data_IF_412339505054
#
_entry.id   IF_412339505054
#
_cell.length_a   1.000
_cell.length_b   1.000
_cell.length_c   1.000
_cell.angle_alpha   90.00
_cell.angle_beta   90.00
_cell.angle_gamma   90.00
#
_symmetry.space_group_name_H-M   'P 1'
#
loop_
_entity.id
_entity.type
_entity.pdbx_description
1 polymer ?
#
# COMPACT_ATOMS: atom_id res chain seq x y z
N UNK A 1 -20.68 30.46 -20.58
CA UNK A 1 -19.49 29.61 -19.91
C UNK A 1 -19.55 29.86 -18.16
N UNK A 2 -20.03 28.41 -17.26
CA UNK A 2 -19.64 28.88 -16.37
C UNK A 2 -17.90 29.44 -16.15
N UNK A 3 -17.20 30.10 -15.49
CA UNK A 3 -16.69 29.81 -14.76
C UNK A 3 -16.45 29.24 -13.86
N UNK A 4 -15.01 28.02 -13.61
CA UNK A 4 -14.79 27.14 -12.81
C UNK A 4 -14.28 27.85 -11.40
N UNK A 5 -15.13 28.12 -10.31
CA UNK A 5 -14.02 28.54 -9.47
C UNK A 5 -13.52 27.89 -8.46
N UNK A 6 -12.23 27.12 -8.74
CA UNK A 6 -11.20 26.45 -8.43
C UNK A 6 -11.59 27.04 -7.23
N UNK A 7 -11.62 26.39 -6.07
CA UNK A 7 -11.51 26.43 -4.55
C UNK A 7 -9.35 26.56 -4.54
N UNK A 8 -9.16 27.85 -4.36
CA UNK A 8 -7.42 28.25 -4.03
C UNK A 8 -7.47 27.71 -2.63
N UNK A 9 -6.55 26.45 -2.42
CA UNK A 9 -6.27 25.85 -1.08
C UNK A 9 -5.47 26.39 -0.83
N UNK A 10 -4.54 27.35 -1.59
CA UNK A 10 -3.38 27.72 -0.97
C UNK A 10 -3.33 29.40 -1.00
N UNK A 11 -3.29 30.28 -0.38
CA UNK A 11 -3.49 31.59 -0.42
C UNK A 11 -2.48 32.71 -0.09
N UNK A 12 -1.29 32.12 0.88
CA UNK A 12 -0.04 32.64 1.19
C UNK A 12 0.96 32.00 1.55
N UNK A 13 2.13 32.32 1.89
CA UNK A 13 3.17 31.75 1.79
C UNK A 13 3.17 30.94 2.83
N UNK A 14 2.62 31.28 4.43
CA UNK A 14 2.48 30.43 5.43
C UNK A 14 1.17 29.11 5.42
N UNK A 15 0.44 29.55 4.34
CA UNK A 15 -0.35 27.86 3.37
C UNK A 15 0.64 26.80 2.81
N UNK A 16 1.77 27.77 2.42
CA UNK A 16 2.42 26.49 1.44
C UNK A 16 3.31 26.04 1.85
N UNK A 17 4.02 26.13 3.61
CA UNK A 17 4.72 25.43 4.17
C UNK A 17 3.92 24.10 5.11
N UNK A 18 2.16 24.62 5.31
CA UNK A 18 1.69 23.94 5.66
C UNK A 18 0.90 22.76 5.10
N UNK A 19 0.75 23.59 3.89
CA UNK A 19 0.09 22.72 2.70
C UNK A 19 1.47 21.05 2.32
N UNK A 20 2.39 22.02 2.32
CA UNK A 20 3.88 20.74 2.11
C UNK A 20 3.37 19.63 3.19
N UNK A 21 3.76 20.25 4.11
CA UNK A 21 3.39 19.20 5.43
C UNK A 21 2.60 18.27 5.52
N UNK A 22 0.78 18.65 5.11
CA UNK A 22 0.09 18.17 4.83
C UNK A 22 0.02 16.69 3.79
N UNK A 23 0.74 17.48 2.34
CA UNK A 23 1.24 16.85 1.52
C UNK A 23 2.09 15.37 1.73
N UNK A 24 2.93 15.68 2.30
CA UNK A 24 3.75 14.00 2.72
C UNK A 24 2.92 13.09 3.51
N UNK A 25 1.97 13.45 4.59
CA UNK A 25 0.98 12.79 5.20
C UNK A 25 0.12 11.89 4.02
N UNK A 26 0.20 12.54 3.25
CA UNK A 26 -0.94 11.93 2.32
C UNK A 26 -0.19 10.85 0.95
N UNK A 27 0.77 11.29 0.76
CA UNK A 27 1.83 10.92 0.10
C UNK A 27 2.65 9.66 0.66
N UNK A 28 3.25 9.44 1.78
CA UNK A 28 3.51 8.67 2.84
C UNK A 28 2.90 7.03 2.42
N UNK A 29 1.29 7.22 2.84
CA UNK A 29 0.77 5.75 2.17
C UNK A 29 0.63 5.15 1.25
N UNK A 30 1.04 5.80 0.15
CA UNK A 30 1.49 5.93 -1.36
C UNK A 30 2.51 5.07 -1.68
N UNK A 31 4.02 5.80 -1.45
CA UNK A 31 4.88 5.33 -1.88
C UNK A 31 5.47 4.09 -0.63
N UNK A 32 4.65 4.06 0.22
CA UNK A 32 5.54 2.77 1.55
C UNK A 32 4.61 1.60 0.47
N UNK A 33 3.49 1.92 0.36
CA UNK A 33 2.99 0.46 -0.32
C UNK A 33 3.66 0.35 -1.55
N UNK A 34 3.72 1.22 -2.05
CA UNK A 34 3.98 0.83 -3.73
C UNK A 34 5.80 0.23 -3.79
N UNK A 35 6.38 1.03 -3.04
CA UNK A 35 7.83 0.77 -2.54
C UNK A 35 7.75 -1.23 -1.93
N UNK A 36 6.85 -1.39 -1.19
CA UNK A 36 6.51 -2.47 -0.94
C UNK A 36 6.52 -3.63 -1.91
N UNK A 37 4.83 -3.06 -2.57
CA UNK A 37 4.78 -4.03 -3.60
C UNK A 37 5.57 -3.97 -4.88
N UNK A 38 6.44 -3.29 -4.99
CA UNK A 38 7.63 -3.29 -6.00
C UNK A 38 8.39 -4.22 -5.53
N UNK A 39 8.88 -4.14 -3.81
CA UNK A 39 10.27 -5.34 -3.39
C UNK A 39 9.63 -6.60 -3.28
N UNK A 40 8.08 -6.50 -3.07
CA UNK A 40 7.69 -8.24 -2.99
C UNK A 40 7.46 -8.63 -4.33
N UNK A 41 7.74 -7.77 -5.51
CA UNK A 41 7.26 -8.06 -7.19
C UNK A 41 8.73 -8.58 -7.39
N UNK A 42 9.95 -7.82 -7.43
CA UNK A 42 11.46 -8.04 -7.40
C UNK A 42 11.75 -9.68 -6.72
N UNK A 43 10.83 -9.95 -5.28
CA UNK A 43 11.21 -11.13 -5.35
C UNK A 43 10.65 -12.01 -5.87
N UNK A 44 9.58 -11.82 -6.43
CA UNK A 44 8.81 -13.08 -6.73
C UNK A 44 9.53 -13.12 -8.41
N UNK A 45 9.68 -12.00 -8.85
CA UNK A 45 10.14 -12.11 -10.19
C UNK A 45 11.64 -12.68 -10.54
N UNK A 46 12.69 -12.91 -9.75
CA UNK A 46 13.92 -13.21 -9.27
C UNK A 46 14.27 -15.10 -9.49
N UNK A 47 12.94 -15.32 -9.11
CA UNK A 47 12.78 -17.08 -8.97
C UNK A 47 12.19 -17.99 -10.77
N UNK A 48 11.34 -16.98 -11.13
CA UNK A 48 10.75 -17.57 -12.24
C UNK A 48 10.05 -16.15 -13.52
N UNK A 49 10.59 -16.93 -14.64
CA UNK A 49 9.94 -16.08 -16.12
C UNK A 49 8.59 -16.62 -16.95
N UNK A 50 8.22 -15.44 -17.87
CA UNK A 50 8.00 -14.20 -17.96
C UNK A 50 6.75 -13.40 -17.85
N UNK A 51 6.85 -12.40 -18.23
CA UNK A 51 6.66 -11.12 -17.68
C UNK A 51 4.76 -10.77 -17.88
N UNK A 52 4.04 -10.48 -17.92
CA UNK A 52 3.44 -9.44 -18.06
C UNK A 52 2.78 -8.65 -16.22
N UNK A 53 3.07 -9.23 -15.09
CA UNK A 53 2.40 -8.96 -14.11
C UNK A 53 2.88 -7.86 -13.12
N UNK A 54 4.08 -7.24 -14.03
CA UNK A 54 4.94 -5.99 -13.52
C UNK A 54 3.81 -5.07 -13.05
N UNK A 55 2.82 -4.83 -13.74
CA UNK A 55 1.65 -3.43 -13.74
C UNK A 55 1.00 -3.48 -12.33
N UNK A 56 0.54 -5.09 -12.15
CA UNK A 56 -0.40 -5.59 -11.32
C UNK A 56 0.28 -5.20 -9.93
N UNK A 57 1.12 -5.82 -9.71
CA UNK A 57 1.34 -5.77 -7.97
C UNK A 57 1.54 -4.22 -8.04
N UNK A 58 2.39 -3.20 -8.50
CA UNK A 58 2.59 -1.98 -8.30
C UNK A 58 1.05 -1.58 -8.59
N UNK A 59 0.15 -1.19 -9.22
CA UNK A 59 -1.04 -0.57 -9.37
C UNK A 59 -1.56 -0.98 -7.99
N UNK A 60 -1.86 -2.33 -7.52
CA UNK A 60 -2.75 -2.79 -5.93
C UNK A 60 -1.67 -2.19 -4.78
N UNK A 61 -0.67 -2.18 -4.62
CA UNK A 61 0.54 -1.06 -3.90
C UNK A 61 -0.39 0.61 -3.66
N UNK A 62 -0.26 1.16 -4.71
CA UNK A 62 -0.97 2.26 -5.17
C UNK A 62 -2.26 2.11 -4.63
N UNK A 63 -2.91 2.01 -5.45
CA UNK A 63 -4.91 1.97 -4.60
C UNK A 63 -4.55 1.59 -3.38
N UNK A 64 -3.96 0.94 -2.83
CA UNK A 64 -3.87 0.08 -1.04
C UNK A 64 -3.67 1.72 -0.49
N UNK A 65 -2.39 2.57 -1.17
CA UNK A 65 -2.53 4.12 0.00
C UNK A 65 -3.44 5.15 -0.38
N UNK A 66 -4.16 4.59 -2.04
CA UNK A 66 -5.44 5.70 -1.81
C UNK A 66 -6.52 5.35 -0.58
N UNK A 67 -6.86 3.85 -0.61
CA UNK A 67 -7.33 3.41 0.55
C UNK A 67 -6.94 4.16 1.65
N UNK A 68 -6.17 3.85 2.22
CA UNK A 68 -5.34 4.32 3.46
C UNK A 68 -5.81 5.52 3.52
N UNK A 69 -5.67 6.43 2.79
CA UNK A 69 -5.75 8.03 2.11
C UNK A 69 -7.22 8.55 2.53
N UNK A 70 -8.20 7.62 2.06
CA UNK A 70 -9.68 8.01 2.53
C UNK A 70 -9.79 7.58 3.68
N UNK A 71 -9.57 6.19 4.15
CA UNK A 71 -10.35 5.45 5.16
C UNK A 71 -9.65 5.45 6.61
N UNK A 72 -8.22 6.12 6.80
CA UNK A 72 -7.77 5.87 7.75
C UNK A 72 -7.26 7.06 7.86
N UNK A 73 -6.26 7.73 6.90
CA UNK A 73 -5.63 9.17 7.19
C UNK A 73 -6.58 9.94 7.82
N UNK A 74 -6.68 10.73 8.79
CA UNK A 74 -7.02 11.77 9.40
C UNK A 74 -8.50 11.36 10.17
N UNK A 75 -8.80 9.89 9.79
CA UNK A 75 -9.87 9.45 11.26
C UNK A 75 -8.79 8.73 12.44
N UNK A 76 -7.92 8.23 12.20
CA UNK A 76 -7.38 6.84 13.02
C UNK A 76 -5.80 7.41 13.00
N UNK A 77 -5.47 7.12 14.92
CA UNK A 77 -4.33 6.92 14.75
C UNK A 77 -3.72 5.86 16.14
N UNK A 78 -2.50 5.56 16.28
CA UNK A 78 -1.22 5.16 16.74
C UNK A 78 -2.09 3.28 16.63
N UNK A 79 -1.84 2.16 17.28
CA UNK A 79 -1.84 1.04 17.18
C UNK A 79 -2.95 0.48 16.63
N UNK A 80 -4.36 0.87 16.61
CA UNK A 80 -6.14 1.03 16.21
C UNK A 80 -5.31 1.27 14.47
N UNK A 81 -4.90 2.43 13.94
CA UNK A 81 -4.79 2.81 12.80
C UNK A 81 -3.87 1.65 12.10
N UNK A 82 -3.02 0.85 12.68
CA UNK A 82 -1.97 0.19 12.15
C UNK A 82 -2.69 -1.29 12.22
N UNK A 83 -3.50 -1.67 12.92
CA UNK A 83 -4.14 -2.80 13.05
C UNK A 83 -5.67 -2.68 11.39
N UNK A 84 -6.19 -1.39 11.64
CA UNK A 84 -6.86 -1.22 10.27
C UNK A 84 -6.04 -1.28 8.98
N UNK A 85 -4.99 -0.61 9.33
CA UNK A 85 -4.22 -0.66 8.22
C UNK A 85 -4.17 -1.99 7.23
N UNK A 86 -3.22 -2.92 8.48
CA UNK A 86 -3.35 -4.74 8.58
C UNK A 86 -4.88 -5.22 7.86
N UNK A 87 -5.86 -5.07 8.23
CA UNK A 87 -6.76 -5.21 7.91
C UNK A 87 -7.26 -5.16 6.47
N UNK A 88 -7.40 -3.49 6.12
CA UNK A 88 -7.48 -3.58 4.79
C UNK A 88 -6.55 -4.14 3.46
N UNK A 89 -5.55 -3.92 4.43
CA UNK A 89 -3.67 -4.95 3.19
C UNK A 89 -5.00 -6.35 3.08
N UNK A 90 -5.08 -7.21 4.37
CA UNK A 90 -5.52 -8.32 4.32
C UNK A 90 -6.76 -8.69 3.04
N UNK A 91 -7.46 -7.54 3.13
CA UNK A 91 -8.80 -7.74 2.41
C UNK A 91 -8.61 -7.40 0.67
N UNK A 92 -7.53 -6.29 0.60
CA UNK A 92 -7.15 -6.07 -0.85
C UNK A 92 -6.49 -6.99 -1.13
N UNK A 93 -4.94 -7.24 -0.54
CA UNK A 93 -4.26 -8.28 -1.04
C UNK A 93 -4.71 -9.34 -1.10
N UNK A 94 -5.33 -9.68 -0.21
CA UNK A 94 -6.08 -11.42 -0.33
C UNK A 94 -6.75 -11.42 -1.68
N UNK A 95 -7.56 -10.83 -1.78
CA UNK A 95 -8.10 -10.73 -3.49
C UNK A 95 -7.62 -10.89 -3.95
N UNK A 96 -6.25 -10.16 -5.01
CA UNK A 96 -5.44 -10.39 -5.45
C UNK A 96 -4.41 -11.59 -5.52
N UNK A 97 -4.36 -12.36 -4.14
CA UNK A 97 -3.36 -13.29 -3.88
C UNK A 97 -4.37 -14.75 -3.75
N UNK A 98 -6.16 -14.64 -3.97
CA UNK A 98 -6.99 -15.32 -4.41
C UNK A 98 -6.88 -15.67 -6.07
N UNK A 99 -7.08 -14.18 -6.85
CA UNK A 99 -7.41 -14.27 -8.37
C UNK A 99 -5.82 -15.02 -8.54
N UNK A 100 -4.90 -14.46 -8.34
CA UNK A 100 -3.51 -15.47 -8.28
C UNK A 100 -3.94 -17.04 -8.47
N UNK A 101 -3.89 -17.35 -7.09
CA UNK A 101 -4.27 -19.00 -6.87
C UNK A 101 -5.35 -19.60 -7.56
N UNK A 102 -6.25 -18.91 -8.19
CA UNK A 102 -7.01 -19.45 -9.34
C UNK A 102 -6.86 -19.52 -10.24
N UNK A 103 -5.81 -18.58 -11.28
CA UNK A 103 -5.86 -18.12 -12.71
C UNK A 103 -4.45 -19.58 -12.54
N UNK A 104 -3.69 -19.76 -11.45
CA UNK A 104 -2.59 -20.39 -11.39
C UNK A 104 -3.01 -21.95 -11.42
N UNK A 105 -4.18 -22.23 -10.82
CA UNK A 105 -5.04 -23.12 -10.81
C UNK A 105 -4.90 -24.26 -12.34
N UNK A 106 -5.67 -23.06 -13.28
CA UNK A 106 -5.41 -23.50 -14.35
C UNK A 106 -4.48 -23.10 -15.71
N UNK A 107 -4.03 -22.09 -15.19
CA UNK A 107 -2.69 -22.08 -15.97
C UNK A 107 -0.92 -23.05 -15.43
N UNK A 108 -0.61 -23.29 -14.06
CA UNK A 108 0.16 -23.85 -13.54
C UNK A 108 1.33 -23.32 -13.63
N UNK A 109 1.18 -22.14 -13.60
CA UNK A 109 2.61 -20.49 -13.82
C UNK A 109 3.62 -20.59 -12.47
N UNK A 110 2.64 -20.42 -11.58
CA UNK A 110 3.46 -20.68 -10.14
C UNK A 110 3.02 -21.71 -8.90
N UNK A 111 3.06 -22.66 -9.34
CA UNK A 111 2.92 -23.79 -8.13
C UNK A 111 1.44 -24.25 -7.44
N UNK A 112 0.58 -23.43 -7.75
CA UNK A 112 -0.88 -23.47 -6.74
C UNK A 112 -0.74 -24.88 -6.63
N UNK A 113 -1.29 -25.76 -7.90
CA UNK A 113 -1.67 -27.15 -8.34
C UNK A 113 -0.58 -28.17 -6.66
N UNK A 114 0.47 -27.96 -7.05
CA UNK A 114 1.93 -28.51 -6.03
C UNK A 114 1.56 -28.28 -4.80
N UNK A 115 1.92 -26.50 -4.54
CA UNK A 115 2.54 -26.02 -2.80
C UNK A 115 1.31 -25.32 -2.76
N UNK A 116 -0.05 -25.73 -2.47
CA UNK A 116 -1.28 -24.63 -2.26
C UNK A 116 -1.09 -23.82 -1.06
N UNK A 117 -0.43 -24.58 -0.03
CA UNK A 117 0.34 -23.66 1.12
C UNK A 117 0.87 -22.56 1.02
N UNK A 118 1.71 -22.70 0.07
CA UNK A 118 2.63 -20.95 -0.17
C UNK A 118 1.58 -19.90 -0.75
N UNK A 119 0.53 -20.00 -1.03
CA UNK A 119 -0.70 -19.10 -1.43
C UNK A 119 -1.42 -18.63 0.05
N UNK A 120 -1.66 -19.59 0.76
CA UNK A 120 -2.21 -19.34 2.02
C UNK A 120 -1.73 -18.97 3.46
N UNK A 121 0.19 -18.90 3.04
CA UNK A 121 1.05 -18.82 3.57
C UNK A 121 1.15 -16.89 3.67
N UNK A 122 0.92 -16.34 2.41
CA UNK A 122 1.08 -15.06 1.99
C UNK A 122 -0.02 -14.32 3.18
N UNK A 123 -1.29 -14.93 3.03
CA UNK A 123 -2.42 -13.87 4.05
C UNK A 123 -2.03 -13.31 5.82
N UNK A 124 -0.92 -14.28 6.60
CA UNK A 124 -0.40 -14.07 7.62
C UNK A 124 0.42 -12.86 7.58
N UNK A 125 1.43 -13.42 5.89
CA UNK A 125 2.28 -11.77 5.71
C UNK A 125 1.75 -11.11 5.43
N UNK A 126 0.88 -10.62 4.59
CA UNK A 126 0.08 -9.99 3.96
C UNK A 126 -0.10 -8.90 5.35
N UNK A 127 -1.11 -9.55 6.20
CA UNK A 127 -1.70 -8.65 7.65
C UNK A 127 -0.41 -8.01 8.27
N UNK A 128 0.68 -8.86 8.36
CA UNK A 128 1.44 -8.34 9.26
C UNK A 128 2.65 -7.26 8.73
N UNK A 129 2.80 -7.20 7.34
CA UNK A 129 3.51 -6.29 6.48
C UNK A 129 2.38 -5.22 6.29
N UNK A 130 1.10 -5.17 6.36
CA UNK A 130 0.22 -4.26 6.32
C UNK A 130 -0.16 -3.41 7.90
N UNK A 131 0.24 -4.17 8.87
CA UNK A 131 0.56 -4.15 10.62
C UNK A 131 1.44 -2.68 10.66
N UNK A 132 2.83 -3.64 9.85
CA UNK A 132 4.26 -2.82 10.58
C UNK A 132 4.12 -1.41 9.27
N UNK A 133 3.44 -1.17 8.43
CA UNK A 133 3.31 -0.23 7.71
C UNK A 133 2.64 0.74 8.14
N UNK A 134 1.22 0.15 9.05
CA UNK A 134 0.60 1.24 9.69
C UNK A 134 1.52 1.57 10.67
N UNK A 135 1.87 0.65 11.64
CA UNK A 135 2.39 1.63 12.48
C UNK A 135 4.19 2.60 12.49
N UNK A 136 4.48 2.14 11.03
CA UNK A 136 5.58 3.27 10.28
C UNK A 136 4.61 5.12 10.06
N UNK A 137 3.67 4.39 9.79
CA UNK A 137 2.47 5.65 9.24
C UNK A 137 1.91 6.46 10.20
N UNK A 138 1.26 5.85 11.52
CA UNK A 138 0.35 6.00 12.06
C UNK A 138 0.84 6.07 14.01
N UNK A 139 1.82 6.34 14.05
CA UNK A 139 2.81 6.23 15.14
C UNK A 139 3.83 7.29 15.01
N UNK A 140 4.43 7.94 16.24
CA UNK A 140 5.58 9.10 16.50
C UNK A 140 6.30 8.15 16.20
N UNK A 141 6.95 7.06 16.64
CA UNK A 141 8.26 6.55 16.40
C UNK A 141 8.08 6.10 14.74
N UNK A 142 6.99 5.74 14.29
CA UNK A 142 7.04 5.27 12.95
C UNK A 142 7.04 6.79 12.23
N UNK A 143 6.51 7.41 12.45
CA UNK A 143 6.84 9.07 11.54
C UNK A 143 8.20 9.49 11.92
N UNK A 144 8.64 9.38 13.13
CA UNK A 144 10.31 9.95 13.21
C UNK A 144 11.18 9.14 11.81
N UNK A 145 11.08 7.74 12.25
CA UNK A 145 11.93 6.54 11.06
C UNK A 145 11.07 7.02 9.76
N UNK A 146 10.52 7.34 9.21
CA UNK A 146 10.41 7.62 7.81
C UNK A 146 10.59 9.33 7.51
N UNK A 147 10.55 10.28 8.72
CA UNK A 147 11.19 11.13 8.36
C UNK A 147 13.13 11.11 8.32
N UNK A 148 13.30 10.16 9.58
CA UNK A 148 14.81 10.21 9.29
C UNK A 148 15.32 9.26 7.64
N UNK A 149 14.18 8.98 6.81
CA UNK A 149 14.59 8.21 5.39
C UNK A 149 14.06 9.01 5.07
N UNK A 150 14.21 10.65 4.99
CA UNK A 150 13.24 11.59 3.53
C UNK A 150 11.95 10.92 3.32
N UNK A 151 11.18 10.29 3.89
CA UNK A 151 9.86 9.99 3.76
C UNK A 151 8.69 10.98 4.94
#
# INVERSE_FOLDING_TARGET
MATSNYQVLITGEQDIKTAEKRRSVYLRPFLLFWLNSLFAELEFLSDWYPRPLLQSYVDTGGAMGGLINIFIVDYYYGKKAAHFTGILSLLLLSTCNYLCYSLDRHFGWFGAAEHPMWFHWRYPMIWAVGYYNGLLLFTDKGQERLASLGL
#
